data_IF_345683757442
#
_entry.id   IF_345683757442
#
_cell.length_a   1.000
_cell.length_b   1.000
_cell.length_c   1.000
_cell.angle_alpha   90.00
_cell.angle_beta   90.00
_cell.angle_gamma   90.00
#
_symmetry.space_group_name_H-M   'P 1'
#
loop_
_entity.id
_entity.type
_entity.pdbx_description
1 polymer ?
#
# COMPACT_ATOMS: atom_id res chain seq x y z
N UNK A 1 6.18 28.97 -11.48
CA UNK A 1 7.36 28.37 -12.55
C UNK A 1 7.26 27.10 -12.11
N UNK A 2 7.89 27.15 -10.91
CA UNK A 2 8.91 25.47 -10.46
C UNK A 2 7.87 24.37 -10.34
N UNK A 3 6.29 25.12 -9.10
CA UNK A 3 5.31 24.16 -9.42
C UNK A 3 4.90 23.75 -10.33
N UNK A 4 4.68 24.20 -11.90
CA UNK A 4 3.93 23.66 -12.82
C UNK A 4 5.04 22.63 -13.29
N UNK A 5 6.15 23.30 -13.65
CA UNK A 5 7.25 22.09 -14.12
C UNK A 5 7.47 20.65 -13.27
N UNK A 6 7.43 20.73 -12.00
CA UNK A 6 7.15 19.53 -11.00
C UNK A 6 6.14 18.96 -11.56
N UNK A 7 4.79 19.64 -11.22
CA UNK A 7 3.18 18.45 -12.30
C UNK A 7 2.94 18.08 -13.25
N UNK A 8 4.22 19.09 -14.39
CA UNK A 8 4.38 18.51 -15.87
C UNK A 8 4.88 17.18 -15.40
N UNK A 9 5.97 16.98 -14.77
CA UNK A 9 6.71 15.49 -14.37
C UNK A 9 5.95 15.08 -13.96
N UNK A 10 5.40 15.04 -12.72
CA UNK A 10 4.34 14.01 -11.82
C UNK A 10 3.53 13.48 -12.95
N UNK A 11 2.30 14.32 -13.92
CA UNK A 11 1.63 13.97 -14.73
C UNK A 11 2.59 13.36 -16.24
N UNK A 12 3.54 13.47 -16.59
CA UNK A 12 3.98 12.33 -17.33
C UNK A 12 4.75 11.31 -17.18
N UNK A 13 5.20 11.61 -15.78
CA UNK A 13 5.59 9.81 -14.76
C UNK A 13 4.21 9.22 -14.01
N UNK A 14 3.39 9.57 -13.99
CA UNK A 14 1.91 8.84 -13.64
C UNK A 14 0.43 8.34 -14.67
N UNK A 15 1.06 9.22 -15.84
CA UNK A 15 0.22 8.79 -17.03
C UNK A 15 0.18 7.74 -17.69
N UNK A 16 1.49 7.47 -17.52
CA UNK A 16 2.20 6.05 -17.82
C UNK A 16 1.70 4.98 -17.22
N UNK A 17 1.63 5.25 -16.17
CA UNK A 17 1.34 4.12 -14.92
C UNK A 17 -0.58 3.75 -14.91
N UNK A 18 -1.49 5.78 -15.41
CA UNK A 18 -2.51 5.08 -15.68
C UNK A 18 -3.29 4.08 -16.95
N UNK A 19 -2.31 4.75 -18.09
CA UNK A 19 -2.54 4.30 -19.24
C UNK A 19 -1.61 2.31 -19.23
N UNK A 20 -1.38 2.48 -18.04
CA UNK A 20 -1.26 0.52 -17.86
C UNK A 20 -2.00 0.07 -17.34
N UNK A 21 -2.82 0.59 -16.13
CA UNK A 21 -3.55 0.51 -15.33
C UNK A 21 -5.10 0.72 -14.97
N UNK A 22 -5.85 1.16 -16.62
CA UNK A 22 -6.41 1.79 -17.64
C UNK A 22 -7.95 0.34 -17.34
N UNK A 23 -7.29 -0.46 -17.22
CA UNK A 23 -8.48 -1.50 -17.71
C UNK A 23 -8.85 -2.13 -15.98
N UNK A 24 -8.05 -2.24 -15.35
CA UNK A 24 -8.70 -2.08 -14.15
C UNK A 24 -9.08 -1.09 -13.37
N UNK A 25 -8.46 -0.01 -13.76
CA UNK A 25 -9.88 1.00 -13.01
C UNK A 25 -11.24 1.24 -13.84
N UNK A 26 -11.45 0.95 -14.87
CA UNK A 26 -12.75 0.59 -15.99
C UNK A 26 -13.18 -0.47 -15.21
N UNK A 27 -12.37 -1.35 -14.90
CA UNK A 27 -13.90 -2.93 -14.24
C UNK A 27 -13.60 -2.51 -12.42
N UNK A 28 -12.71 -1.55 -12.10
CA UNK A 28 -13.67 -1.00 -10.35
C UNK A 28 -14.51 -0.13 -11.09
N UNK A 29 -14.70 0.51 -11.54
CA UNK A 29 -16.05 1.68 -11.91
C UNK A 29 -17.10 0.81 -12.58
N UNK A 30 -16.82 -0.60 -12.92
CA UNK A 30 -18.22 -0.91 -13.35
C UNK A 30 -18.69 -1.84 -12.30
N UNK A 31 -18.03 -1.86 -11.19
CA UNK A 31 -18.55 -3.07 -9.93
C UNK A 31 -19.02 -2.01 -8.87
N UNK A 32 -18.77 -0.81 -9.06
CA UNK A 32 -19.33 0.18 -7.95
C UNK A 32 -21.00 0.09 -8.13
N UNK A 33 -21.68 -0.29 -7.07
CA UNK A 33 -22.87 -0.54 -6.84
C UNK A 33 -23.64 0.81 -7.41
N UNK A 34 -25.03 0.29 -7.94
CA UNK A 34 -25.85 2.01 -8.11
C UNK A 34 -26.70 2.24 -6.57
N UNK A 35 -26.24 2.36 -5.79
CA UNK A 35 -26.45 3.06 -4.54
C UNK A 35 -26.56 4.40 -4.51
N UNK A 36 -27.75 5.51 -3.82
CA UNK A 36 -27.92 6.76 -3.62
C UNK A 36 -26.56 7.02 -3.23
N UNK A 37 -25.86 8.47 -3.33
CA UNK A 37 -24.91 8.88 -3.38
C UNK A 37 -24.26 9.10 -2.12
N UNK A 38 -25.63 9.30 -1.15
CA UNK A 38 -25.18 9.43 0.59
C UNK A 38 -24.80 8.27 0.92
N UNK A 39 -25.47 7.54 0.61
CA UNK A 39 -25.20 5.72 0.74
C UNK A 39 -23.38 5.40 0.55
N UNK A 40 -23.38 6.21 -0.78
CA UNK A 40 -22.06 5.81 -1.25
C UNK A 40 -21.22 6.75 -0.37
N UNK A 41 -21.18 8.13 -0.03
CA UNK A 41 -20.32 9.20 0.61
C UNK A 41 -20.70 8.27 2.24
N UNK A 42 -21.62 7.96 2.97
CA UNK A 42 -21.17 7.61 4.15
C UNK A 42 -19.81 5.96 4.04
N UNK A 43 -20.71 4.93 2.75
CA UNK A 43 -19.61 4.48 2.77
C UNK A 43 -17.87 4.47 2.55
N UNK A 44 -17.57 5.63 1.26
CA UNK A 44 -16.50 5.65 0.88
C UNK A 44 -16.04 6.79 2.22
N UNK A 45 -16.54 7.23 3.55
CA UNK A 45 -16.13 8.31 4.43
C UNK A 45 -15.80 7.45 5.38
N UNK A 46 -16.66 6.45 5.58
CA UNK A 46 -16.43 4.97 6.81
C UNK A 46 -15.46 4.78 7.59
N UNK A 47 -14.20 4.57 6.44
CA UNK A 47 -12.84 4.62 7.11
C UNK A 47 -12.30 5.83 7.97
N UNK A 48 -12.51 7.23 7.84
CA UNK A 48 -12.58 8.27 8.69
C UNK A 48 -13.52 8.37 9.54
N UNK A 49 -14.84 8.47 9.28
CA UNK A 49 -15.88 8.39 10.31
C UNK A 49 -15.74 7.27 11.47
N UNK A 50 -14.93 5.98 11.58
CA UNK A 50 -15.25 4.83 12.38
C UNK A 50 -15.21 5.13 13.90
N UNK A 51 -13.07 6.09 13.82
CA UNK A 51 -12.95 6.24 14.95
C UNK A 51 -14.22 6.89 15.64
N UNK A 52 -14.83 7.38 15.31
CA UNK A 52 -15.93 8.67 16.11
C UNK A 52 -17.01 7.88 16.52
N UNK A 53 -17.00 6.64 16.16
CA UNK A 53 -18.08 5.89 16.74
C UNK A 53 -18.20 5.87 18.08
N UNK A 54 -19.00 5.68 19.44
CA UNK A 54 -18.37 5.27 20.61
C UNK A 54 -18.27 4.08 21.19
N UNK A 55 -18.55 3.36 20.11
CA UNK A 55 -18.19 1.76 20.52
C UNK A 55 -17.12 1.81 20.63
N UNK A 56 -16.33 1.92 20.10
CA UNK A 56 -14.60 2.05 19.71
C UNK A 56 -14.03 2.51 21.19
N UNK A 57 -12.92 1.41 21.67
CA UNK A 57 -12.11 1.92 22.90
C UNK A 57 -10.69 2.72 22.26
N UNK A 58 -10.03 3.19 23.20
CA UNK A 58 -8.59 3.75 22.84
C UNK A 58 -8.02 3.02 22.05
N UNK A 59 -7.49 1.47 22.02
CA UNK A 59 -6.72 0.33 21.61
C UNK A 59 -6.67 0.47 20.01
N UNK A 60 -8.15 0.05 19.98
CA UNK A 60 -8.97 -0.12 18.17
C UNK A 60 -8.70 1.44 17.70
N UNK A 61 -9.16 2.38 18.44
CA UNK A 61 -8.88 4.01 17.45
C UNK A 61 -6.93 4.17 17.07
N UNK A 62 -6.22 3.97 18.12
CA UNK A 62 -5.09 3.98 18.25
C UNK A 62 -5.03 3.13 16.57
N UNK A 63 -4.82 2.21 16.80
CA UNK A 63 -4.81 0.93 15.65
C UNK A 63 -5.31 1.56 14.37
N UNK A 64 -6.22 1.62 14.50
CA UNK A 64 -6.88 2.26 13.12
C UNK A 64 -6.37 3.52 12.53
N UNK A 65 -6.69 4.62 13.13
CA UNK A 65 -5.48 5.81 12.89
C UNK A 65 -4.55 5.86 12.68
N UNK A 66 -3.72 5.01 13.57
CA UNK A 66 -2.18 4.90 12.38
C UNK A 66 -2.28 3.89 11.27
N UNK A 67 -3.14 2.64 10.85
CA UNK A 67 -3.54 2.23 9.80
C UNK A 67 -3.70 3.52 8.53
N UNK A 68 -4.71 3.80 8.48
CA UNK A 68 -4.83 5.11 8.11
C UNK A 68 -3.49 5.82 7.05
N UNK A 69 -2.64 6.31 8.51
CA UNK A 69 -1.97 6.66 8.10
C UNK A 69 -0.77 5.93 7.25
N UNK A 70 -0.33 4.72 7.84
CA UNK A 70 0.57 4.03 6.98
C UNK A 70 0.50 3.56 5.59
N UNK A 71 -1.16 3.54 5.56
CA UNK A 71 -1.55 3.49 3.96
C UNK A 71 -1.01 5.03 3.30
N UNK A 72 -1.71 5.66 3.85
CA UNK A 72 -1.31 7.38 3.34
C UNK A 72 0.00 7.35 3.15
N UNK A 73 1.10 7.14 4.12
CA UNK A 73 2.70 7.06 3.79
C UNK A 73 2.94 5.88 3.02
N UNK A 74 2.01 4.48 2.46
CA UNK A 74 2.41 3.72 1.21
C UNK A 74 2.14 4.29 0.08
N UNK A 75 1.00 4.91 -0.29
CA UNK A 75 0.75 5.74 -1.41
C UNK A 75 2.19 6.44 -1.94
N UNK A 76 2.66 7.48 -1.27
CA UNK A 76 3.63 8.53 -1.13
C UNK A 76 4.81 7.80 -1.33
N UNK A 77 5.17 6.40 -1.03
CA UNK A 77 6.29 5.90 -0.99
C UNK A 77 6.57 5.38 -2.48
N UNK A 78 5.54 4.62 -2.96
CA UNK A 78 5.20 3.74 -4.13
C UNK A 78 5.10 4.62 -5.39
N UNK A 79 4.91 6.08 -5.19
CA UNK A 79 5.02 7.21 -6.13
C UNK A 79 6.24 8.59 -5.85
N UNK A 80 7.16 7.59 -5.15
CA UNK A 80 8.04 8.70 -4.70
C UNK A 80 8.89 8.99 -5.87
N UNK A 81 9.44 8.36 -6.71
CA UNK A 81 9.93 9.18 -7.81
C UNK A 81 9.51 9.69 -8.24
N UNK A 82 8.23 9.68 -8.72
CA UNK A 82 7.56 10.75 -9.39
C UNK A 82 7.10 12.15 -8.57
N UNK A 83 7.17 11.81 -7.36
CA UNK A 83 6.68 12.97 -6.30
C UNK A 83 7.93 13.62 -6.47
N UNK A 84 9.20 13.10 -6.35
CA UNK A 84 10.16 13.69 -5.70
C UNK A 84 10.82 14.44 -7.18
N UNK A 85 10.41 14.38 -8.28
CA UNK A 85 11.00 15.39 -9.65
C UNK A 85 11.90 14.92 -10.02
N UNK A 86 11.87 13.47 -9.83
CA UNK A 86 13.00 12.69 -11.32
C UNK A 86 14.30 13.32 -11.24
N UNK A 87 15.46 13.24 -12.19
CA UNK A 87 16.37 14.04 -12.77
C UNK A 87 16.26 15.46 -12.53
N UNK A 88 15.07 16.33 -12.74
CA UNK A 88 14.87 17.66 -12.71
C UNK A 88 15.12 17.98 -11.06
N UNK A 89 15.10 17.20 -10.03
CA UNK A 89 15.08 17.53 -8.89
C UNK A 89 16.46 17.66 -8.31
N UNK A 90 17.57 17.58 -9.52
CA UNK A 90 19.02 17.45 -8.95
C UNK A 90 19.13 19.15 -9.28
N UNK A 91 18.56 20.02 -10.24
CA UNK A 91 18.77 20.79 -10.98
C UNK A 91 17.86 22.10 -9.88
N UNK A 92 16.77 21.47 -9.28
CA UNK A 92 15.96 22.04 -8.35
C UNK A 92 16.75 22.48 -7.04
N UNK A 93 17.80 21.64 -6.51
CA UNK A 93 18.15 21.62 -5.54
C UNK A 93 19.64 22.41 -5.86
N UNK A 94 20.01 22.66 -6.74
CA UNK A 94 21.15 23.89 -7.25
C UNK A 94 20.56 25.41 -7.38
N UNK A 95 19.68 25.44 -7.07
CA UNK A 95 18.74 27.19 -7.23
C UNK A 95 18.45 27.75 -5.45
N UNK A 96 19.35 28.60 -5.29
CA UNK A 96 18.73 29.40 -4.49
C UNK A 96 17.79 29.42 -3.80
N UNK A 97 16.98 28.78 -3.60
CA UNK A 97 15.57 28.85 -3.07
C UNK A 97 15.38 28.42 -1.38
N UNK A 98 14.62 29.30 -0.12
CA UNK A 98 14.68 29.18 0.57
C UNK A 98 14.02 27.16 1.08
N UNK A 99 14.40 27.07 2.09
CA UNK A 99 14.14 25.49 2.34
C UNK A 99 12.63 25.45 2.86
N UNK A 100 11.64 26.88 3.67
CA UNK A 100 10.43 26.35 3.49
C UNK A 100 9.67 27.02 2.32
N UNK A 101 9.99 27.42 1.11
CA UNK A 101 9.72 27.36 -0.12
C UNK A 101 9.84 26.12 -1.21
N UNK A 102 10.81 25.56 -0.79
CA UNK A 102 10.91 23.82 -1.02
C UNK A 102 10.27 23.06 -0.42
N UNK A 103 9.81 23.04 0.90
CA UNK A 103 8.72 22.35 1.78
C UNK A 103 7.48 22.66 1.35
N UNK A 104 6.71 24.22 0.70
CA UNK A 104 5.00 24.26 0.12
C UNK A 104 5.60 23.60 -1.19
N UNK A 105 6.72 23.42 -2.16
CA UNK A 105 6.07 22.96 -3.37
C UNK A 105 5.74 21.52 -3.08
N UNK A 106 6.71 20.69 -1.98
CA UNK A 106 6.79 19.37 -1.98
C UNK A 106 5.35 19.23 -1.61
N UNK A 107 4.66 19.82 0.02
CA UNK A 107 3.71 19.45 0.50
C UNK A 107 2.13 19.89 -0.92
N UNK A 108 2.68 20.81 -1.61
CA UNK A 108 1.29 20.93 -2.66
C UNK A 108 1.48 19.66 -3.64
N UNK A 109 2.69 19.14 -4.31
CA UNK A 109 2.41 18.07 -4.93
C UNK A 109 2.44 16.87 -4.38
N UNK A 110 2.57 16.98 -2.95
CA UNK A 110 2.30 15.25 -2.26
C UNK A 110 0.55 15.34 -2.18
N UNK A 111 0.09 16.58 -2.21
CA UNK A 111 -1.68 16.92 -1.43
C UNK A 111 -2.05 16.68 -2.98
N UNK A 112 -1.72 16.85 -4.12
CA UNK A 112 -2.38 16.61 -5.66
C UNK A 112 -2.10 15.41 -5.91
N UNK A 113 -0.89 14.44 -5.33
CA UNK A 113 -0.69 12.99 -5.17
C UNK A 113 -1.61 12.69 -4.33
N UNK A 114 -2.13 12.73 -3.50
CA UNK A 114 -2.90 12.68 -2.44
C UNK A 114 -4.44 12.30 -2.92
N UNK A 115 -5.16 13.37 -4.24
CA UNK A 115 -6.17 13.40 -4.38
C UNK A 115 -7.19 12.18 -3.99
N UNK A 116 -6.88 10.79 -4.81
CA UNK A 116 -7.51 9.31 -4.08
C UNK A 116 -7.92 9.39 -2.56
N UNK A 117 -6.59 9.32 -2.19
CA UNK A 117 -7.09 9.58 -0.58
C UNK A 117 -7.47 10.75 0.02
N UNK A 118 -8.10 11.59 -0.77
CA UNK A 118 -8.72 12.80 0.31
C UNK A 118 -10.30 12.45 -0.24
N UNK A 119 -10.40 11.59 -1.07
CA UNK A 119 -11.86 11.27 -1.51
C UNK A 119 -12.41 10.76 0.00
N UNK A 120 -12.06 9.55 0.65
CA UNK A 120 -12.67 9.06 1.73
C UNK A 120 -12.77 10.76 2.85
N UNK A 121 -11.88 11.28 2.65
CA UNK A 121 -11.98 12.39 3.47
C UNK A 121 -12.77 13.31 3.48
N UNK A 122 -13.27 13.98 2.03
CA UNK A 122 -14.06 14.94 1.32
C UNK A 122 -15.38 13.79 2.17
N UNK A 123 -15.86 12.79 1.65
CA UNK A 123 -17.01 11.79 2.09
C UNK A 123 -17.27 12.00 3.31
N UNK A 124 -16.40 11.93 4.27
CA UNK A 124 -16.57 12.18 5.73
C UNK A 124 -17.10 13.31 6.25
N UNK A 125 -16.32 14.83 5.38
CA UNK A 125 -16.59 15.84 5.23
C UNK A 125 -17.73 16.32 5.37
N UNK A 126 -18.61 15.93 3.91
CA UNK A 126 -19.69 16.01 3.48
C UNK A 126 -20.69 15.09 4.81
N UNK A 127 -20.37 14.06 5.40
CA UNK A 127 -21.10 12.73 6.04
C UNK A 127 -21.44 13.71 7.39
N UNK A 128 -20.24 14.73 7.26
CA UNK A 128 -20.40 15.86 9.25
C UNK A 128 -21.59 16.39 9.45
N UNK A 129 -21.91 16.87 7.77
CA UNK A 129 -22.62 18.61 7.83
C UNK A 129 -23.97 18.16 8.68
N UNK A 130 -24.53 16.21 8.48
CA UNK A 130 -25.59 16.09 9.15
C UNK A 130 -25.72 15.43 10.75
N UNK A 131 -23.97 15.65 11.25
CA UNK A 131 -24.28 14.77 12.76
C UNK A 131 -24.16 16.18 13.83
N UNK A 132 -24.51 15.86 15.08
CA UNK A 132 -24.15 17.11 15.78
C UNK A 132 -22.34 17.06 15.70
N UNK A 133 -22.25 18.15 16.78
CA UNK A 133 -20.66 18.58 17.02
C UNK A 133 -20.35 19.05 15.52
N UNK A 134 -20.18 19.86 14.79
CA UNK A 134 -20.07 20.29 13.80
C UNK A 134 -18.28 20.38 13.91
N UNK A 135 -18.34 20.93 14.80
CA UNK A 135 -16.75 22.31 15.14
C UNK A 135 -15.70 21.09 15.03
N UNK A 136 -16.14 19.98 16.05
CA UNK A 136 -14.96 18.99 16.91
C UNK A 136 -14.97 17.74 15.73
N UNK A 137 -16.46 17.56 14.49
CA UNK A 137 -15.91 16.66 13.72
C UNK A 137 -15.00 17.25 12.60
N UNK A 138 -15.03 18.69 12.18
CA UNK A 138 -13.99 19.10 11.19
C UNK A 138 -12.46 19.42 11.73
N UNK A 139 -12.29 19.80 12.53
CA UNK A 139 -11.48 19.77 13.13
C UNK A 139 -10.81 18.20 13.09
N UNK A 140 -11.09 17.21 13.68
CA UNK A 140 -10.55 16.35 13.88
C UNK A 140 -10.51 15.85 11.83
N UNK A 141 -11.17 15.90 11.36
CA UNK A 141 -10.54 15.48 10.05
C UNK A 141 -9.64 16.60 9.52
N UNK A 142 -9.33 17.77 10.28
CA UNK A 142 -8.34 18.70 9.59
C UNK A 142 -6.84 18.09 9.91
N UNK A 143 -7.19 17.87 11.59
CA UNK A 143 -6.36 17.64 12.28
C UNK A 143 -5.30 16.25 11.86
N UNK A 144 -6.28 15.26 11.60
CA UNK A 144 -5.76 13.60 10.92
C UNK A 144 -5.26 14.01 9.43
N UNK A 145 -5.94 14.94 8.86
CA UNK A 145 -5.45 14.90 7.27
C UNK A 145 -3.59 15.84 7.13
N UNK A 146 -3.78 16.61 8.23
CA UNK A 146 -2.26 17.61 8.66
C UNK A 146 -1.53 16.23 9.18
N UNK A 147 -1.67 15.74 9.85
CA UNK A 147 -1.14 14.27 10.68
C UNK A 147 -0.38 13.42 9.31
N UNK A 148 -1.36 13.42 8.87
CA UNK A 148 -1.51 12.28 7.73
C UNK A 148 -0.56 12.62 6.39
N UNK A 149 -0.34 14.10 6.39
CA UNK A 149 0.48 15.05 5.23
C UNK A 149 2.00 14.92 5.84
N UNK A 150 1.72 15.44 7.02
CA UNK A 150 3.23 15.28 7.70
C UNK A 150 4.09 13.91 8.17
N UNK A 151 3.49 13.16 8.01
CA UNK A 151 3.88 11.50 7.78
C UNK A 151 4.54 11.41 6.26
N UNK A 152 3.73 11.97 5.27
CA UNK A 152 3.99 11.36 3.72
C UNK A 152 4.88 12.24 3.50
N UNK A 153 5.34 13.62 4.03
CA UNK A 153 6.48 14.44 3.97
C UNK A 153 7.85 13.90 4.94
N UNK A 154 7.34 13.53 6.03
CA UNK A 154 8.53 12.86 6.93
C UNK A 154 8.95 11.32 5.88
N UNK A 155 8.81 11.09 5.12
CA UNK A 155 8.23 9.15 4.68
C UNK A 155 9.24 9.84 3.30
N UNK A 156 9.22 10.69 2.71
CA UNK A 156 9.81 11.40 1.31
C UNK A 156 11.41 12.09 1.53
N UNK A 157 11.24 12.95 2.87
CA UNK A 157 12.02 13.35 2.94
C UNK A 157 13.49 12.53 3.34
N UNK A 158 12.92 11.21 3.95
CA UNK A 158 13.66 10.20 5.03
C UNK A 158 14.29 10.44 6.28
N UNK A 159 13.94 11.36 6.99
CA UNK A 159 13.82 12.18 7.83
C UNK A 159 13.05 12.00 9.31
N UNK A 160 12.40 10.88 9.63
CA UNK A 160 11.72 9.91 10.51
C UNK A 160 11.74 10.16 11.78
N UNK A 161 13.09 10.90 12.07
CA UNK A 161 13.57 11.67 13.43
C UNK A 161 12.39 12.60 13.51
N UNK A 162 11.86 13.69 12.47
CA UNK A 162 11.60 14.77 12.44
C UNK A 162 9.96 14.56 12.94
N UNK A 163 9.79 12.99 13.14
CA UNK A 163 8.31 12.95 13.19
C UNK A 163 7.92 13.29 14.42
N UNK A 164 8.27 12.97 15.86
CA UNK A 164 8.27 13.56 17.05
C UNK A 164 7.29 14.30 17.35
N UNK A 165 7.08 15.67 16.72
CA UNK A 165 5.63 16.35 16.88
C UNK A 165 4.64 15.55 16.47
N UNK A 166 4.73 15.09 15.44
CA UNK A 166 3.24 14.12 14.70
C UNK A 166 3.06 13.23 15.89
N UNK A 167 3.90 12.78 16.34
CA UNK A 167 3.40 11.27 17.24
C UNK A 167 2.74 11.87 18.67
N UNK A 168 3.41 13.31 19.11
CA UNK A 168 2.40 13.99 19.87
C UNK A 168 0.73 14.53 19.62
N UNK A 169 1.05 14.82 18.33
CA UNK A 169 0.08 15.09 17.61
C UNK A 169 -1.31 14.03 17.67
N UNK A 170 -1.17 13.14 16.93
CA UNK A 170 -1.64 11.91 16.73
C UNK A 170 -2.00 11.19 18.45
N UNK A 171 -0.60 10.97 19.19
CA UNK A 171 -1.59 11.03 20.66
C UNK A 171 -2.43 11.48 21.04
N UNK A 172 -2.36 12.98 21.12
CA UNK A 172 -3.56 13.95 21.38
C UNK A 172 -4.85 13.75 20.99
N UNK A 173 -4.68 13.55 19.40
CA UNK A 173 -5.99 13.15 18.47
C UNK A 173 -6.66 12.18 18.90
N UNK A 174 -6.17 11.18 19.51
CA UNK A 174 -6.58 10.21 19.62
C UNK A 174 -7.28 10.13 21.49
N UNK A 175 -6.29 10.55 22.18
CA UNK A 175 -6.85 11.39 23.21
C UNK A 175 -8.22 12.17 23.37
N UNK A 176 -8.13 13.00 22.69
CA UNK A 176 -9.15 13.83 22.21
C UNK A 176 -10.61 13.25 22.19
N UNK A 177 -10.74 12.08 21.22
CA UNK A 177 -11.84 10.92 20.81
C UNK A 177 -12.13 10.61 22.54
N UNK A 178 -11.33 10.26 23.25
CA UNK A 178 -12.27 9.49 24.88
C UNK A 178 -13.09 10.85 25.59
N UNK A 179 -13.03 11.97 25.11
CA UNK A 179 -13.21 12.97 26.25
C UNK A 179 -14.94 13.56 25.82
N UNK A 180 -15.36 14.84 26.81
CA UNK A 180 -16.28 15.52 26.69
C UNK A 180 -16.40 16.36 25.57
N UNK A 181 -17.16 16.92 25.30
CA UNK A 181 -17.09 18.27 23.42
C UNK A 181 -16.68 19.33 24.06
N UNK A 182 -16.39 19.72 25.27
CA UNK A 182 -15.62 21.07 25.65
C UNK A 182 -14.28 20.55 25.42
N UNK A 183 -13.97 19.26 26.07
CA UNK A 183 -12.04 19.36 26.37
C UNK A 183 -11.91 18.75 24.71
N UNK A 184 -12.54 18.00 24.22
CA UNK A 184 -12.63 17.07 22.84
C UNK A 184 -12.19 18.20 21.91
N UNK A 185 -13.07 19.46 21.85
CA UNK A 185 -12.97 20.33 20.97
C UNK A 185 -11.19 21.31 21.08
N UNK A 186 -11.07 21.61 22.08
CA UNK A 186 -9.82 22.01 22.69
C UNK A 186 -8.78 20.99 22.40
N UNK A 187 -8.48 19.93 23.01
CA UNK A 187 -7.15 18.90 22.09
C UNK A 187 -7.45 18.62 20.65
N UNK A 188 -8.72 18.71 20.31
CA UNK A 188 -8.28 18.36 18.85
C UNK A 188 -7.51 19.81 17.97
N UNK A 189 -8.15 21.04 18.55
CA UNK A 189 -7.14 22.30 17.98
C UNK A 189 -5.65 22.27 18.33
N UNK A 190 -5.35 21.50 19.61
CA UNK A 190 -4.12 21.28 20.08
C UNK A 190 -3.21 20.54 19.19
N UNK A 191 -3.90 19.26 19.15
CA UNK A 191 -3.44 18.51 17.99
C UNK A 191 -3.41 19.20 16.35
N UNK A 192 -3.86 20.11 15.93
CA UNK A 192 -4.21 20.55 14.49
C UNK A 192 -2.89 21.79 15.29
N UNK A 193 -2.76 22.89 15.82
CA UNK A 193 -1.94 23.07 15.96
C UNK A 193 -0.25 22.83 15.76
N UNK A 194 -0.35 21.75 16.29
CA UNK A 194 0.72 20.82 16.59
C UNK A 194 1.53 19.98 15.15
N UNK A 195 0.39 19.60 14.59
CA UNK A 195 0.87 18.80 13.23
C UNK A 195 1.02 20.25 12.24
N UNK A 196 0.50 21.26 12.32
CA UNK A 196 1.12 22.63 11.54
C UNK A 196 2.07 22.95 11.91
N UNK A 197 2.35 22.97 12.77
CA UNK A 197 3.83 23.51 13.80
C UNK A 197 5.01 22.25 12.97
N UNK A 198 4.57 21.36 13.16
CA UNK A 198 5.86 19.95 12.58
C UNK A 198 5.53 20.48 11.30
N UNK A 199 5.04 20.70 10.43
CA UNK A 199 4.51 20.87 8.91
C UNK A 199 5.53 22.49 8.78
N UNK A 200 5.52 23.05 9.27
CA UNK A 200 6.19 24.02 9.24
C UNK A 200 7.62 24.63 9.44
N UNK A 201 7.83 23.66 10.82
CA UNK A 201 9.50 24.13 11.22
C UNK A 201 10.31 22.82 11.04
N UNK A 202 10.11 21.68 10.78
CA UNK A 202 10.59 20.19 9.91
C UNK A 202 11.66 20.92 9.00
N UNK A 203 12.63 20.29 8.91
CA UNK A 203 13.82 20.62 8.29
C UNK A 203 13.38 20.08 6.91
N UNK A 204 13.31 20.96 5.27
CA UNK A 204 13.07 20.31 4.37
C UNK A 204 14.07 19.80 4.09
N UNK A 205 14.78 18.48 3.44
CA UNK A 205 15.90 17.86 3.85
C UNK A 205 16.77 17.95 2.88
N UNK A 206 17.95 18.95 3.06
CA UNK A 206 19.39 19.07 2.49
C UNK A 206 20.37 19.31 3.65
N UNK A 207 20.85 18.30 5.11
CA UNK A 207 21.90 18.38 5.71
C UNK A 207 22.15 17.61 4.81
N UNK A 208 24.03 17.71 4.91
CA UNK A 208 24.95 16.98 4.29
C UNK A 208 25.26 16.38 5.20
N UNK A 209 25.30 16.30 6.58
CA UNK A 209 24.77 14.44 7.65
C UNK A 209 23.91 13.71 6.98
N UNK A 210 22.68 14.34 6.87
CA UNK A 210 22.14 12.64 6.30
C UNK A 210 22.65 11.93 5.32
N UNK A 211 23.84 12.52 4.20
CA UNK A 211 24.00 11.48 3.72
C UNK A 211 25.26 10.63 4.37
N UNK A 212 26.44 11.62 5.62
CA UNK A 212 26.84 10.57 6.43
C UNK A 212 26.21 9.83 7.43
N UNK A 213 25.02 9.91 7.71
CA UNK A 213 23.89 8.82 8.40
C UNK A 213 22.75 8.05 7.36
N UNK A 214 23.38 7.35 6.22
CA UNK A 214 22.44 6.44 5.48
C UNK A 214 21.90 6.02 6.32
N UNK A 215 20.51 5.73 5.75
CA UNK A 215 19.12 5.31 7.11
C UNK A 215 19.82 4.15 7.65
N UNK A 216 19.60 3.80 8.73
CA UNK A 216 19.90 2.91 10.06
C UNK A 216 19.09 1.46 9.18
N UNK A 217 18.16 1.68 8.09
CA UNK A 217 17.49 0.51 7.43
C UNK A 217 18.35 0.19 6.22
N UNK A 218 19.20 0.79 5.78
CA UNK A 218 19.97 0.41 4.53
C UNK A 218 21.08 0.19 5.05
N UNK A 219 21.44 0.39 6.42
CA UNK A 219 22.67 -0.14 7.43
C UNK A 219 21.96 -1.61 8.34
N UNK A 220 21.42 -1.61 7.86
CA UNK A 220 19.84 -2.69 8.89
C UNK A 220 19.81 -3.66 7.65
N UNK A 221 19.72 -3.50 6.22
CA UNK A 221 19.29 -3.93 5.20
C UNK A 221 21.06 -4.07 4.33
N UNK A 222 21.79 -3.36 4.81
CA UNK A 222 23.41 -3.28 4.81
C UNK A 222 24.18 -3.73 6.03
N UNK A 223 23.74 -3.52 6.65
CA UNK A 223 23.86 -4.74 8.06
C UNK A 223 23.65 -6.14 8.18
N UNK A 224 22.81 -6.26 7.62
CA UNK A 224 22.49 -8.04 7.29
C UNK A 224 24.15 -8.49 6.76
N UNK A 225 24.96 -8.47 7.68
CA UNK A 225 26.39 -8.22 7.66
C UNK A 225 26.76 -8.75 6.48
N UNK A 226 27.77 -7.95 5.66
CA UNK A 226 28.69 -8.88 5.01
C UNK A 226 29.30 -10.55 5.13
N UNK A 227 29.06 -10.64 6.73
CA UNK A 227 28.73 -12.15 6.92
C UNK A 227 27.70 -13.09 6.49
N UNK A 228 26.32 -12.34 6.62
CA UNK A 228 25.47 -13.52 5.74
C UNK A 228 25.12 -13.57 4.52
N UNK A 229 25.57 -11.62 3.99
CA UNK A 229 25.48 -11.78 2.65
C UNK A 229 26.64 -13.24 1.72
N UNK A 230 27.56 -13.73 2.37
CA UNK A 230 28.03 -14.49 2.06
C UNK A 230 27.72 -16.26 2.36
N UNK A 231 26.98 -16.24 2.95
CA UNK A 231 26.23 -17.18 3.56
C UNK A 231 24.93 -17.62 2.54
N UNK A 232 24.28 -16.48 2.47
CA UNK A 232 22.88 -16.59 1.13
C UNK A 232 23.31 -17.02 -0.45
N UNK A 233 22.75 -18.09 -1.54
CA UNK A 233 23.49 -18.04 -2.65
C UNK A 233 23.09 -16.36 -3.41
N UNK A 234 23.80 -16.28 -4.46
CA UNK A 234 23.33 -14.52 -4.74
C UNK A 234 22.39 -14.77 -5.59
N UNK A 235 21.69 -15.72 -6.17
CA UNK A 235 20.24 -15.74 -6.57
C UNK A 235 18.92 -15.22 -5.09
N UNK A 236 19.82 -15.79 -3.82
CA UNK A 236 18.84 -14.77 -2.97
C UNK A 236 18.56 -13.57 -2.48
N UNK A 237 19.63 -12.85 -2.89
CA UNK A 237 20.32 -12.09 -2.56
C UNK A 237 19.89 -10.61 -3.39
N UNK A 238 19.96 -11.23 -4.65
CA UNK A 238 19.20 -10.62 -5.63
C UNK A 238 17.99 -10.44 -5.93
N UNK A 239 17.14 -11.53 -5.49
CA UNK A 239 15.65 -11.23 -5.12
C UNK A 239 15.78 -10.41 -3.79
N UNK A 240 16.47 -10.47 -3.09
CA UNK A 240 16.07 -9.46 -2.18
C UNK A 240 16.28 -8.15 -1.95
N UNK A 241 17.43 -8.10 -2.67
CA UNK A 241 17.51 -6.17 -3.23
C UNK A 241 16.58 -6.24 -4.24
N UNK A 242 16.39 -7.02 -5.21
CA UNK A 242 14.83 -6.29 -5.86
C UNK A 242 14.05 -6.05 -5.14
N UNK A 243 13.66 -6.86 -4.35
CA UNK A 243 12.25 -6.66 -3.21
C UNK A 243 12.16 -5.40 -2.43
N UNK A 244 14.03 -5.11 -1.28
CA UNK A 244 14.00 -4.30 -1.07
C UNK A 244 13.57 -2.99 -1.71
N UNK A 245 14.11 -2.97 -3.23
CA UNK A 245 14.34 -1.68 -4.25
C UNK A 245 13.18 -1.06 -4.22
N UNK A 246 11.88 -2.41 -4.58
CA UNK A 246 10.33 -1.79 -4.69
C UNK A 246 9.70 -2.22 -3.26
N UNK A 247 10.54 -1.88 -2.48
CA UNK A 247 9.82 -2.28 -0.95
C UNK A 247 8.37 -1.93 -0.42
N UNK A 248 8.11 -0.73 -0.79
CA UNK A 248 6.86 -0.22 -0.54
C UNK A 248 5.96 -0.44 -1.65
N UNK A 249 5.80 -0.75 -2.71
CA UNK A 249 5.01 -1.74 -3.94
C UNK A 249 5.23 -3.64 -3.45
N UNK A 250 6.00 -3.89 -2.95
CA UNK A 250 5.76 -5.50 -2.18
C UNK A 250 5.28 -5.43 -1.02
N UNK A 251 5.32 -4.79 0.14
CA UNK A 251 4.47 -4.25 0.75
C UNK A 251 3.06 -3.99 0.83
N UNK A 252 2.83 -3.17 -0.32
CA UNK A 252 1.36 -2.50 -0.41
C UNK A 252 0.77 -3.78 -1.35
N UNK A 253 1.47 -4.62 -2.18
CA UNK A 253 0.85 -6.06 -2.32
C UNK A 253 -0.21 -7.24 -1.46
N UNK A 254 1.77 -7.24 -0.75
CA UNK A 254 1.12 -7.63 0.51
C UNK A 254 0.07 -6.82 1.57
N UNK A 255 0.32 -6.18 2.06
CA UNK A 255 -1.52 -5.37 2.30
C UNK A 255 -2.80 -5.72 1.75
N UNK A 256 -2.92 -5.84 0.60
CA UNK A 256 -3.87 -5.95 -0.42
C UNK A 256 -4.03 -7.41 -0.62
N UNK A 257 -3.52 -7.90 -0.54
CA UNK A 257 -3.37 -9.72 -0.18
C UNK A 257 -3.97 -10.22 1.32
N UNK A 258 -3.80 -9.14 2.18
CA UNK A 258 -3.81 -9.43 3.61
C UNK A 258 -4.94 -9.21 4.03
N UNK A 259 -5.73 -7.97 3.25
CA UNK A 259 -6.85 -7.76 3.32
C UNK A 259 -7.97 -8.71 2.62
N UNK A 260 -7.50 -8.99 1.56
CA UNK A 260 -8.24 -10.20 0.55
C UNK A 260 -8.12 -11.35 1.83
N UNK A 261 -7.22 -11.45 2.57
CA UNK A 261 -7.43 -12.91 2.96
C UNK A 261 -8.14 -12.57 4.30
N UNK A 262 -8.06 -11.84 4.81
CA UNK A 262 -9.13 -11.46 6.48
C UNK A 262 -10.61 -10.77 5.77
N UNK A 263 -10.84 -10.43 4.78
CA UNK A 263 -12.09 -10.40 4.70
C UNK A 263 -12.31 -11.74 3.97
N UNK A 264 -11.83 -12.66 3.51
CA UNK A 264 -12.80 -14.13 3.19
C UNK A 264 -12.91 -14.35 4.60
N UNK A 265 -12.09 -14.39 5.40
CA UNK A 265 -11.92 -15.19 7.27
C UNK A 265 -13.59 -14.93 7.62
N UNK A 266 -13.78 -13.74 7.35
CA UNK A 266 -14.43 -12.18 7.92
C UNK A 266 -15.60 -12.99 7.25
N UNK A 267 -16.23 -12.98 6.31
CA UNK A 267 -17.17 -13.30 5.59
C UNK A 267 -17.34 -14.76 5.68
N UNK A 268 -16.56 -15.87 5.68
CA UNK A 268 -16.57 -17.29 5.82
C UNK A 268 -17.13 -17.77 7.63
N UNK A 269 -16.40 -17.06 8.62
CA UNK A 269 -17.22 -16.39 10.06
C UNK A 269 -18.71 -16.19 10.00
N UNK A 270 -18.85 -15.34 9.27
CA UNK A 270 -20.38 -14.75 9.17
C UNK A 270 -21.18 -15.69 8.22
N UNK A 271 -20.95 -16.52 7.20
CA UNK A 271 -21.58 -17.73 7.50
C UNK A 271 -21.68 -19.01 7.88
N UNK A 272 -21.18 -18.77 9.12
CA UNK A 272 -20.79 -20.42 9.81
C UNK A 272 -20.26 -21.35 9.36
N UNK A 273 -19.49 -21.07 8.26
CA UNK A 273 -18.51 -21.98 7.82
C UNK A 273 -19.60 -23.74 6.71
N UNK A 274 -20.50 -22.63 6.55
CA UNK A 274 -21.13 -23.21 5.64
C UNK A 274 -20.42 -23.58 3.93
N UNK A 275 -21.23 -24.86 3.43
CA UNK A 275 -20.30 -25.23 2.05
C UNK A 275 -20.25 -24.27 0.93
N UNK A 276 -20.79 -22.69 1.15
CA UNK A 276 -20.03 -21.87 -0.01
C UNK A 276 -18.86 -21.03 0.14
N UNK A 277 -18.08 -21.47 1.55
CA UNK A 277 -16.72 -20.88 2.41
C UNK A 277 -15.83 -21.81 0.91
N UNK A 278 -16.15 -22.63 0.77
CA UNK A 278 -15.04 -23.17 -0.46
C UNK A 278 -14.69 -22.51 -1.52
N UNK A 279 -15.78 -22.26 -2.43
CA UNK A 279 -16.33 -21.55 -3.71
C UNK A 279 -15.12 -20.21 -3.24
N UNK A 280 -15.84 -19.58 -2.37
CA UNK A 280 -15.45 -18.32 -1.78
C UNK A 280 -13.59 -18.22 -1.46
N UNK A 281 -13.09 -19.29 -0.96
CA UNK A 281 -11.07 -19.42 -0.67
C UNK A 281 -10.67 -19.73 -2.81
N UNK A 282 -11.50 -20.23 -3.10
CA UNK A 282 -10.77 -20.26 -4.61
C UNK A 282 -10.79 -18.77 -5.34
N UNK A 283 -12.01 -18.10 -5.27
CA UNK A 283 -11.94 -16.88 -5.78
C UNK A 283 -10.68 -15.88 -4.91
N UNK A 284 -10.96 -16.08 -3.47
CA UNK A 284 -9.70 -15.44 -3.16
C UNK A 284 -8.25 -15.76 -3.24
N UNK A 285 -8.38 -17.30 -3.29
CA UNK A 285 -6.92 -17.45 -4.02
C UNK A 285 -6.39 -16.96 -5.28
N UNK A 286 -7.30 -17.26 -6.05
CA UNK A 286 -7.10 -16.22 -7.64
C UNK A 286 -7.18 -15.18 -7.65
N UNK A 287 -7.87 -14.27 -6.96
CA UNK A 287 -7.23 -12.85 -6.17
C UNK A 287 -6.10 -12.80 -5.63
N UNK A 288 -5.63 -13.38 -4.69
CA UNK A 288 -4.46 -13.18 -4.33
C UNK A 288 -3.29 -13.53 -5.12
N UNK A 289 -3.37 -14.09 -6.40
CA UNK A 289 -2.28 -15.03 -7.45
C UNK A 289 -2.25 -14.08 -8.21
N UNK A 290 -3.38 -13.32 -8.45
CA UNK A 290 -3.67 -11.97 -9.15
C UNK A 290 -2.93 -10.82 -8.93
N UNK A 291 -2.78 -10.36 -7.74
CA UNK A 291 -2.15 -9.43 -7.38
C UNK A 291 -0.71 -9.59 -7.00
N UNK A 292 -0.30 -11.09 -6.52
CA UNK A 292 1.01 -11.39 -6.60
C UNK A 292 1.89 -11.57 -8.08
N UNK A 293 1.09 -11.91 -8.88
CA UNK A 293 1.79 -11.86 -10.50
C UNK A 293 2.32 -10.78 -11.19
N UNK A 294 1.25 -9.46 -10.10
CA UNK A 294 2.36 -8.36 -10.76
C UNK A 294 3.76 -7.84 -10.50
N UNK A 295 4.03 -8.60 -9.46
CA UNK A 295 5.52 -8.51 -9.18
C UNK A 295 6.49 -8.64 -10.21
N UNK A 296 5.75 -10.11 -11.03
CA UNK A 296 6.84 -10.29 -12.28
C UNK A 296 7.35 -9.37 -13.05
N UNK A 297 6.39 -8.17 -13.05
CA UNK A 297 7.19 -6.64 -14.40
C UNK A 297 7.78 -6.09 -13.03
N UNK A 298 8.04 -5.96 -12.13
CA UNK A 298 9.17 -5.40 -11.15
C UNK A 298 10.37 -6.48 -10.94
N UNK A 299 10.60 -7.71 -11.28
CA UNK A 299 11.63 -8.55 -11.07
C UNK A 299 12.07 -8.39 -12.72
N UNK A 300 11.12 -8.82 -13.52
CA UNK A 300 11.47 -8.22 -15.22
C UNK A 300 12.11 -7.03 -15.43
N UNK A 301 11.86 -5.61 -14.64
CA UNK A 301 12.22 -4.66 -15.08
C UNK A 301 13.63 -4.46 -14.32
N UNK A 302 13.39 -4.90 -13.38
CA UNK A 302 14.91 -4.82 -12.62
C UNK A 302 16.35 -5.95 -13.05
N UNK A 303 15.77 -6.59 -13.82
CA UNK A 303 16.69 -7.86 -14.61
C UNK A 303 17.22 -7.38 -16.04
N UNK A 304 16.31 -6.59 -16.53
CA UNK A 304 16.43 -5.66 -17.80
C UNK A 304 17.71 -4.94 -17.50
N UNK A 305 17.65 -3.91 -16.28
CA UNK A 305 18.52 -3.00 -15.70
C UNK A 305 19.66 -4.04 -15.26
N UNK A 306 19.77 -4.88 -14.86
CA UNK A 306 20.80 -5.77 -14.42
C UNK A 306 21.12 -6.68 -15.69
N UNK A 307 20.84 -6.26 -16.90
CA UNK A 307 21.07 -7.40 -18.19
C UNK A 307 22.87 -7.79 -18.35
N UNK A 308 23.15 -6.45 -18.29
CA UNK A 308 25.01 -6.51 -18.34
C UNK A 308 25.61 -7.53 -17.73
N UNK A 309 25.11 -7.40 -16.10
CA UNK A 309 25.74 -8.36 -14.52
C UNK A 309 25.00 -9.42 -15.17
N UNK A 310 24.06 -9.70 -15.23
CA UNK A 310 23.26 -11.30 -14.86
C UNK A 310 23.77 -11.67 -16.22
N UNK A 311 24.12 -11.57 -17.68
CA UNK A 311 25.04 -12.32 -18.46
C UNK A 311 26.36 -12.40 -18.44
N UNK A 312 26.64 -11.54 -17.41
CA UNK A 312 28.20 -12.07 -17.20
C UNK A 312 28.65 -13.23 -15.78
N UNK A 313 27.00 -13.61 -15.03
CA UNK A 313 27.13 -14.77 -13.99
C UNK A 313 27.03 -16.08 -15.05
N UNK A 314 27.58 -16.90 -14.44
CA UNK A 314 27.16 -18.57 -15.33
C UNK A 314 26.06 -18.99 -14.58
N UNK A 315 24.89 -18.37 -15.39
CA UNK A 315 23.83 -18.57 -14.69
C UNK A 315 22.83 -19.07 -15.75
N UNK A 316 22.04 -20.43 -15.99
CA UNK A 316 20.97 -20.65 -17.27
C UNK A 316 19.65 -19.84 -17.30
N UNK A 317 18.98 -19.03 -18.25
CA UNK A 317 17.97 -18.59 -18.14
C UNK A 317 16.78 -19.44 -17.43
N UNK A 318 16.63 -20.58 -17.26
CA UNK A 318 15.60 -21.37 -16.55
C UNK A 318 15.74 -21.55 -15.10
N UNK A 319 17.02 -21.11 -14.67
CA UNK A 319 17.38 -20.92 -13.26
C UNK A 319 16.43 -19.51 -12.34
N UNK A 320 16.80 -18.43 -13.92
CA UNK A 320 16.04 -17.25 -13.26
C UNK A 320 14.43 -17.47 -12.96
N UNK A 321 14.08 -17.95 -13.94
CA UNK A 321 12.52 -18.28 -14.27
C UNK A 321 12.11 -19.09 -12.99
N UNK A 322 12.85 -19.71 -12.57
CA UNK A 322 12.55 -20.52 -11.19
C UNK A 322 12.43 -19.77 -9.67
N UNK A 323 13.70 -18.98 -9.99
CA UNK A 323 13.73 -18.07 -8.43
C UNK A 323 12.51 -17.04 -9.18
N UNK A 324 12.37 -16.32 -9.52
CA UNK A 324 11.25 -15.33 -10.43
C UNK A 324 9.70 -16.01 -9.68
N UNK A 325 9.66 -17.38 -10.10
CA UNK A 325 8.13 -17.89 -9.98
C UNK A 325 8.46 -18.42 -7.88
N UNK A 326 9.53 -18.56 -7.72
CA UNK A 326 9.29 -19.19 -6.55
C UNK A 326 9.50 -17.91 -5.56
N UNK A 327 9.84 -16.63 -5.86
CA UNK A 327 9.84 -15.63 -5.03
C UNK A 327 8.08 -15.05 -5.02
N UNK A 328 7.35 -15.28 -6.14
CA UNK A 328 5.91 -14.89 -6.21
C UNK A 328 5.42 -15.83 -5.18
N UNK A 329 5.42 -17.45 -5.30
CA UNK A 329 4.77 -18.12 -4.56
C UNK A 329 4.98 -17.75 -2.98
N UNK A 330 6.37 -17.90 -2.96
CA UNK A 330 6.89 -17.43 -1.31
C UNK A 330 6.07 -16.60 -0.61
N UNK A 331 6.07 -15.44 -1.74
CA UNK A 331 5.19 -13.80 -1.28
C UNK A 331 3.49 -13.96 -0.77
N UNK A 332 2.99 -14.87 -2.02
CA UNK A 332 1.61 -15.20 -1.64
C UNK A 332 1.57 -16.30 -0.81
N UNK A 333 1.92 -17.53 -0.70
CA UNK A 333 1.80 -18.77 -0.15
C UNK A 333 0.99 -18.45 1.39
N UNK A 334 1.96 -17.28 2.18
CA UNK A 334 0.99 -17.32 3.70
C UNK A 334 -0.34 -16.68 3.44
N UNK A 335 -0.49 -15.65 2.66
CA UNK A 335 -1.62 -15.13 2.76
C UNK A 335 -3.20 -16.15 2.08
N UNK A 336 -2.30 -16.93 0.87
CA UNK A 336 -3.41 -17.89 -0.01
C UNK A 336 -3.57 -19.03 1.47
N UNK A 337 -3.09 -19.37 2.41
CA UNK A 337 -3.09 -20.69 3.08
C UNK A 337 -3.56 -20.24 4.32
N UNK A 338 -4.12 -19.08 4.84
CA UNK A 338 -5.14 -18.77 5.77
C UNK A 338 -6.67 -19.16 5.60
N UNK A 339 -7.09 -19.08 5.12
CA UNK A 339 -8.20 -19.57 4.56
C UNK A 339 -8.83 -20.70 4.59
N UNK A 340 -7.88 -21.58 3.73
CA UNK A 340 -7.88 -23.04 4.04
C UNK A 340 -7.83 -23.92 5.52
N UNK A 341 -6.67 -23.30 6.19
CA UNK A 341 -6.02 -23.41 7.36
C UNK A 341 -7.16 -22.78 8.31
N UNK A 342 -8.09 -21.73 8.34
CA UNK A 342 -9.37 -21.79 9.08
C UNK A 342 -10.54 -22.68 8.58
N UNK A 343 -10.71 -22.97 7.68
CA UNK A 343 -11.43 -24.18 7.38
C UNK A 343 -11.51 -25.69 7.77
N UNK A 344 -10.04 -25.94 8.02
CA UNK A 344 -9.41 -26.88 8.65
C UNK A 344 -9.53 -27.06 10.02
N UNK A 345 -9.39 -25.85 10.99
CA UNK A 345 -9.55 -25.51 12.43
C UNK A 345 -10.55 -25.61 12.69
N UNK A 346 -12.10 -25.43 11.84
CA UNK A 346 -13.44 -25.47 12.35
C UNK A 346 -14.38 -26.88 11.65
N UNK A 347 -13.04 -27.66 11.23
CA UNK A 347 -13.80 -28.50 11.13
C UNK A 347 -14.42 -29.11 9.86
N UNK A 348 -14.78 -27.89 9.05
CA UNK A 348 -15.72 -27.72 7.79
C UNK A 348 -14.59 -27.94 6.48
N UNK A 349 -13.41 -28.64 6.14
CA UNK A 349 -12.29 -29.30 5.35
C UNK A 349 -11.52 -30.13 5.86
N UNK A 350 -11.32 -31.61 5.02
CA UNK A 350 -10.13 -32.34 5.52
C UNK A 350 -8.62 -31.61 5.08
N UNK A 351 -7.71 -32.09 5.88
CA UNK A 351 -6.19 -31.46 5.43
C UNK A 351 -5.67 -31.70 4.18
N UNK A 352 -5.90 -32.91 3.76
CA UNK A 352 -5.75 -33.00 2.58
C UNK A 352 -6.59 -32.06 1.34
N UNK A 353 -7.73 -31.85 1.14
CA UNK A 353 -8.03 -31.31 0.22
C UNK A 353 -7.65 -29.45 0.39
N UNK A 354 -7.32 -28.93 1.90
CA UNK A 354 -6.72 -27.36 2.39
C UNK A 354 -5.60 -27.65 1.32
N UNK A 355 -4.87 -28.74 1.82
CA UNK A 355 -3.42 -28.99 0.77
C UNK A 355 -3.51 -28.80 -0.36
N UNK A 356 -4.50 -30.04 -1.22
CA UNK A 356 -4.95 -29.35 -2.44
C UNK A 356 -5.41 -28.19 -3.08
N UNK A 357 -5.82 -27.83 -2.50
CA UNK A 357 -6.59 -26.11 -2.88
C UNK A 357 -5.05 -25.13 -2.44
N UNK A 358 -4.42 -25.16 -2.07
CA UNK A 358 -3.36 -24.27 -1.94
C UNK A 358 -2.11 -24.70 -2.92
N UNK A 359 -1.87 -26.01 -3.25
CA UNK A 359 -1.03 -26.16 -4.24
C UNK A 359 -1.37 -26.11 -5.34
N UNK A 360 -2.89 -26.01 -5.63
CA UNK A 360 -3.61 -25.60 -7.29
C UNK A 360 -3.26 -24.63 -7.07
N UNK A 361 -3.16 -23.67 -6.71
CA UNK A 361 -2.69 -22.24 -6.72
C UNK A 361 -1.40 -22.15 -7.14
N UNK A 362 -0.25 -23.00 -6.90
CA UNK A 362 0.91 -23.28 -7.72
C UNK A 362 1.23 -22.64 -9.43
N UNK A 363 0.45 -23.95 -10.22
CA UNK A 363 0.30 -23.61 -11.36
C UNK A 363 0.10 -22.03 -12.06
N UNK A 364 -1.14 -22.10 -11.28
CA UNK A 364 -1.60 -20.57 -11.81
C UNK A 364 -0.80 -19.46 -11.99
N UNK A 365 0.53 -19.04 -10.70
CA UNK A 365 1.15 -18.51 -10.48
C UNK A 365 2.30 -18.51 -11.28
N UNK A 366 2.18 -19.58 -11.63
CA UNK A 366 3.44 -20.37 -13.00
C UNK A 366 3.05 -19.50 -14.38
N UNK A 367 1.58 -19.63 -14.42
CA UNK A 367 0.68 -19.06 -15.76
C UNK A 367 1.06 -18.23 -15.64
N UNK A 368 0.35 -17.13 -14.75
CA UNK A 368 -0.01 -16.14 -14.70
C UNK A 368 1.41 -15.15 -14.95
N UNK A 369 2.41 -15.46 -15.41
CA UNK A 369 4.17 -14.90 -15.68
C UNK A 369 3.85 -14.70 -17.00
N UNK A 370 3.04 -15.75 -17.99
CA UNK A 370 2.77 -15.27 -19.52
C UNK A 370 2.34 -14.25 -19.89
N UNK A 371 1.10 -13.73 -19.42
CA UNK A 371 0.56 -12.65 -19.93
C UNK A 371 1.35 -11.24 -19.06
N UNK A 372 2.09 -11.49 -18.66
CA UNK A 372 2.56 -10.06 -17.68
C UNK A 372 4.38 -10.06 -18.99
N UNK A 373 4.80 -11.18 -19.27
CA UNK A 373 5.83 -11.24 -20.15
C UNK A 373 5.44 -10.80 -21.61
N UNK A 374 4.38 -11.59 -22.43
CA UNK A 374 3.87 -11.68 -23.66
C UNK A 374 3.63 -10.50 -23.67
N UNK A 375 2.52 -10.06 -23.22
CA UNK A 375 1.06 -8.96 -23.28
C UNK A 375 1.27 -7.96 -22.30
N UNK A 376 1.92 -7.02 -22.26
CA UNK A 376 1.89 -6.42 -20.88
C UNK A 376 0.82 -5.24 -21.30
N UNK A 377 0.16 -4.54 -22.26
CA UNK A 377 -1.20 -4.23 -22.74
C UNK A 377 -2.12 -4.77 -21.91
N UNK A 378 -2.61 -5.60 -22.47
CA UNK A 378 -3.43 -6.73 -21.88
C UNK A 378 -3.56 -7.71 -21.16
N UNK A 379 -2.15 -7.59 -20.20
CA UNK A 379 -1.74 -8.71 -19.11
C UNK A 379 -2.74 -8.75 -17.84
N UNK A 380 -3.80 -7.50 -17.60
CA UNK A 380 -4.58 -7.55 -16.96
C UNK A 380 -6.17 -8.22 -17.17
N UNK A 381 -6.47 -7.97 -18.61
CA UNK A 381 -7.35 -8.71 -18.98
C UNK A 381 -7.18 -10.28 -19.00
N UNK A 382 -6.15 -10.62 -20.03
CA UNK A 382 -5.57 -12.05 -19.67
C UNK A 382 -5.27 -12.74 -19.07
N UNK A 383 -4.91 -12.05 -17.13
CA UNK A 383 -5.07 -12.72 -16.04
C UNK A 383 -6.05 -13.19 -14.94
N UNK A 384 -7.34 -11.98 -15.75
CA UNK A 384 -8.17 -12.31 -15.43
C UNK A 384 -9.19 -13.20 -16.11
N UNK A 385 -9.00 -13.38 -17.00
CA UNK A 385 -9.57 -14.81 -17.75
C UNK A 385 -8.71 -15.76 -17.70
N UNK A 386 -7.48 -15.75 -17.41
CA UNK A 386 -6.64 -17.14 -16.90
C UNK A 386 -7.42 -17.56 -15.33
N UNK A 387 -7.30 -16.46 -14.62
CA UNK A 387 -8.18 -16.59 -13.15
C UNK A 387 -9.28 -17.48 -13.21
N UNK A 388 -10.34 -16.81 -14.23
CA UNK A 388 -11.51 -17.44 -13.65
C UNK A 388 -11.61 -18.50 -14.81
N UNK A 389 -11.01 -19.03 -15.74
CA UNK A 389 -10.61 -20.51 -15.99
C UNK A 389 -9.87 -21.35 -15.08
N UNK A 390 -9.00 -21.08 -14.67
CA UNK A 390 -9.03 -21.76 -13.33
C UNK A 390 -9.49 -21.81 -12.30
N UNK A 391 -10.61 -21.41 -11.53
CA UNK A 391 -11.53 -21.10 -10.94
C UNK A 391 -13.02 -22.49 -11.46
N UNK A 392 -13.29 -21.85 -12.39
CA UNK A 392 -13.86 -22.87 -13.64
C UNK A 392 -13.74 -23.96 -13.08
N UNK A 393 -11.78 -24.66 -13.45
CA UNK A 393 -11.88 -26.06 -13.46
C UNK A 393 -11.89 -26.62 -12.23
N UNK A 394 -11.26 -25.65 -11.13
CA UNK A 394 -10.79 -26.02 -10.11
C UNK A 394 -11.99 -26.74 -8.96
N UNK A 395 -13.05 -25.53 -9.23
CA UNK A 395 -14.46 -25.43 -9.03
C UNK A 395 -15.03 -26.94 -9.16
N UNK A 396 -14.88 -27.38 -10.41
CA UNK A 396 -15.45 -29.29 -10.85
C UNK A 396 -14.29 -30.14 -10.21
N UNK A 397 -13.58 -29.54 -9.32
CA UNK A 397 -12.50 -30.76 -8.60
C UNK A 397 -12.78 -30.78 -7.08
N UNK A 398 -13.35 -29.60 -7.02
CA UNK A 398 -13.30 -29.47 -5.05
C UNK A 398 -14.60 -29.10 -4.88
N UNK A 399 -15.57 -29.07 -5.59
CA UNK A 399 -17.34 -29.06 -5.20
C UNK A 399 -18.03 -29.97 -6.24
#
# INVERSE_FOLDING_TARGET
MMLSWRLRWYVLATARVLHRHWQALSLTVLLLPTMPVFAQSRLLGAPVLAPLAPEHGFEWRFVWVHMLEAIGMLWVLIQRTAISGGPFAVFVKSLPVSDRHRRALDAAVVLIASTPLLFPVISAAIAFAYLPDKASNYLYVIALTMITLGWQLAALSRNISNGIPLVVANLVLIGALQTDNAVRTLLLAASLILAAFALAHAPAASSPRARQFGPTWRRVVGRMSANTAHRLPVFVNLQLGILGRHFAETVSRCAVMGAVAASTCYMVDLWGFDTRAVPLTLIAQAVIALIASTTYRDLRASHVRAAHFVRSLPLGSMVQVRADVLTVVMLALPFAAVAPVLLVAHGALSVHVAVAIVSAGAPLLALLRLPQRYAPRESVLLGVTLAVSWIVAAWQIFI
#
